data_IF_055240400691
#
_entry.id   IF_055240400691
#
_cell.length_a   1.000
_cell.length_b   1.000
_cell.length_c   1.000
_cell.angle_alpha   90.00
_cell.angle_beta   90.00
_cell.angle_gamma   90.00
#
_symmetry.space_group_name_H-M   'P 1'
#
loop_
_entity.id
_entity.type
_entity.pdbx_description
1 polymer ?
#
# COMPACT_ATOMS: atom_id res chain seq x y z
N UNK A 1 0.22 7.19 -10.01
CA UNK A 1 0.66 8.81 -9.44
C UNK A 1 0.71 8.13 -8.23
N UNK A 2 -0.23 7.19 -7.29
CA UNK A 2 0.02 6.92 -6.07
C UNK A 2 1.31 6.90 -5.71
N UNK A 3 1.94 5.73 -5.79
CA UNK A 3 3.73 5.10 -6.44
C UNK A 3 4.49 6.24 -6.48
N UNK A 4 4.31 7.19 -7.62
CA UNK A 4 4.96 8.61 -7.74
C UNK A 4 5.04 9.73 -6.50
N UNK A 5 3.79 9.93 -5.75
CA UNK A 5 3.80 10.72 -4.70
C UNK A 5 4.23 10.09 -3.58
N UNK A 6 4.49 8.59 -3.18
CA UNK A 6 5.18 8.14 -1.87
C UNK A 6 6.88 7.93 -2.44
N UNK A 7 7.28 7.76 -3.02
CA UNK A 7 8.58 8.41 -3.67
C UNK A 7 8.79 9.61 -3.21
N UNK A 8 8.34 10.64 -3.61
CA UNK A 8 8.51 12.19 -3.67
C UNK A 8 8.17 12.34 -2.26
N UNK A 9 7.59 11.83 -1.21
CA UNK A 9 7.14 12.31 0.14
C UNK A 9 8.49 11.58 1.26
N UNK A 10 9.07 10.30 0.40
CA UNK A 10 9.82 9.27 1.38
C UNK A 10 11.75 10.62 0.54
N UNK A 11 11.64 11.29 -0.37
CA UNK A 11 12.66 11.90 -0.97
C UNK A 11 12.46 13.52 -0.12
N UNK A 12 11.67 13.94 0.37
CA UNK A 12 11.29 15.31 0.95
C UNK A 12 12.46 15.51 2.37
N UNK A 13 13.32 16.33 1.89
CA UNK A 13 13.91 16.22 2.96
C UNK A 13 13.77 16.92 4.70
N UNK A 14 12.47 17.31 4.26
CA UNK A 14 12.09 17.56 5.81
C UNK A 14 11.15 16.27 6.80
N UNK A 15 11.35 14.91 6.05
CA UNK A 15 10.61 13.86 6.08
C UNK A 15 11.62 12.73 6.23
N UNK A 16 12.62 12.48 5.05
CA UNK A 16 13.44 11.69 4.52
C UNK A 16 14.05 11.57 6.34
N UNK A 17 14.03 9.74 5.89
CA UNK A 17 14.29 8.89 7.33
C UNK A 17 13.52 8.88 8.46
N UNK A 18 12.34 9.90 8.50
CA UNK A 18 11.42 9.74 9.77
C UNK A 18 10.15 9.33 9.05
N UNK A 19 9.83 8.82 7.94
CA UNK A 19 8.51 8.38 7.83
C UNK A 19 8.46 7.19 8.15
N UNK A 20 7.30 6.82 8.67
CA UNK A 20 6.51 5.50 8.84
C UNK A 20 5.66 5.30 7.66
N UNK A 21 5.41 4.52 6.20
CA UNK A 21 4.11 4.69 5.55
C UNK A 21 3.77 3.80 5.17
N UNK A 22 2.55 3.00 5.24
CA UNK A 22 1.12 1.76 4.94
C UNK A 22 0.76 2.35 3.32
N UNK A 23 0.84 1.79 2.55
CA UNK A 23 0.25 1.35 1.40
C UNK A 23 -1.09 0.62 1.41
N UNK A 24 -2.54 0.89 1.57
CA UNK A 24 -3.90 0.10 2.14
C UNK A 24 -4.52 0.23 0.43
N UNK A 25 -4.66 -1.38 -0.34
CA UNK A 25 -5.31 -1.08 -1.14
C UNK A 25 -6.58 -1.55 -0.89
N UNK A 26 -7.74 -0.99 -1.02
CA UNK A 26 -8.97 -1.84 -1.06
C UNK A 26 -9.71 -0.91 -2.37
N UNK A 27 -9.76 -0.19 -2.81
CA UNK A 27 -10.37 0.37 -4.38
C UNK A 27 -9.13 -0.15 -5.78
N UNK A 28 -8.12 0.11 -5.35
CA UNK A 28 -6.73 -0.04 -6.42
C UNK A 28 -6.48 -1.49 -6.25
N UNK A 29 -6.93 -2.69 -5.94
CA UNK A 29 -6.11 -3.79 -5.71
C UNK A 29 -5.39 -4.22 -6.67
N UNK A 30 -5.21 -3.52 -8.50
CA UNK A 30 -4.79 -4.20 -9.26
C UNK A 30 -3.19 -3.58 -9.44
N UNK A 31 -3.07 -2.51 -8.19
CA UNK A 31 -1.70 -1.92 -8.72
C UNK A 31 -0.77 -3.41 -8.09
N UNK A 32 -1.30 -4.21 -6.90
CA UNK A 32 -0.54 -5.53 -6.42
C UNK A 32 -0.52 -6.41 -7.44
N UNK A 33 -1.42 -6.82 -8.43
CA UNK A 33 -1.28 -7.91 -9.28
C UNK A 33 0.31 -7.97 -9.97
N UNK A 34 0.52 -9.54 -10.29
CA UNK A 34 1.44 -9.85 -10.71
C UNK A 34 1.38 -9.38 -12.46
N UNK A 35 -0.05 -9.49 -12.79
CA UNK A 35 0.05 -9.03 -14.25
C UNK A 35 0.42 -7.54 -14.78
N UNK A 36 0.74 -6.52 -13.92
CA UNK A 36 0.37 -5.19 -13.88
C UNK A 36 1.86 -5.15 -14.17
N UNK A 37 2.55 -3.94 -14.01
CA UNK A 37 4.35 -3.59 -14.32
C UNK A 37 4.34 -2.86 -13.19
N UNK A 38 4.24 -3.08 -11.76
CA UNK A 38 4.28 -2.02 -10.61
C UNK A 38 5.22 -2.48 -9.90
N UNK A 39 5.81 -3.71 -10.45
CA UNK A 39 6.21 -4.74 -9.27
C UNK A 39 7.72 -4.15 -9.13
N UNK A 40 8.59 -3.43 -9.96
CA UNK A 40 9.57 -3.16 -9.20
C UNK A 40 9.57 -2.01 -8.59
N UNK A 41 8.90 -0.90 -8.79
CA UNK A 41 8.40 0.47 -8.21
C UNK A 41 7.69 0.34 -6.80
N UNK A 42 6.47 -1.34 -6.56
CA UNK A 42 6.90 -1.37 -5.13
C UNK A 42 7.59 -2.01 -4.63
N UNK A 43 8.53 -2.90 -5.02
CA UNK A 43 9.63 -3.50 -4.36
C UNK A 43 10.74 -2.54 -3.89
N UNK A 44 10.65 -1.60 -4.58
CA UNK A 44 11.72 0.01 -4.42
C UNK A 44 11.03 0.76 -3.74
N UNK A 45 10.11 0.36 -3.28
CA UNK A 45 9.43 1.36 -2.02
C UNK A 45 8.98 0.14 -0.83
N UNK A 46 8.92 -1.07 -0.56
CA UNK A 46 9.23 -2.07 0.12
C UNK A 46 10.81 -2.07 0.67
N UNK A 47 11.17 -1.69 -0.29
CA UNK A 47 12.67 -1.70 0.73
C UNK A 47 13.18 -0.26 1.18
N UNK A 48 12.53 0.83 0.87
CA UNK A 48 12.57 2.01 1.76
C UNK A 48 11.58 1.69 2.88
N UNK A 49 11.43 0.23 3.45
CA UNK A 49 10.60 0.13 4.83
C UNK A 49 8.49 0.47 4.49
N UNK A 50 8.41 0.67 2.94
CA UNK A 50 6.94 0.96 2.97
C UNK A 50 6.36 -0.31 3.42
N UNK A 51 5.08 -0.06 4.24
CA UNK A 51 4.03 -1.64 4.02
C UNK A 51 3.06 -1.99 3.05
N UNK A 52 3.19 -3.13 2.80
CA UNK A 52 2.08 -3.26 1.39
C UNK A 52 0.80 -3.85 2.37
N UNK A 53 -0.07 -3.37 2.25
CA UNK A 53 -1.40 -3.97 2.46
C UNK A 53 -2.58 -4.29 1.67
N UNK A 54 -3.15 -5.67 1.34
CA UNK A 54 -4.49 -5.65 0.27
C UNK A 54 -5.70 -6.23 1.51
N UNK A 55 -6.57 -5.36 1.08
CA UNK A 55 -7.87 -6.07 1.71
C UNK A 55 -8.46 -7.02 0.92
N UNK A 56 -8.86 -7.60 2.22
CA UNK A 56 -9.55 -9.08 1.83
C UNK A 56 -10.69 -9.24 1.40
N UNK A 57 -11.37 -8.37 2.30
CA UNK A 57 -13.03 -8.10 1.68
C UNK A 57 -13.31 -7.47 0.09
N UNK A 58 -12.00 -6.96 -0.51
CA UNK A 58 -11.87 -6.15 -1.64
C UNK A 58 -11.25 -7.76 -2.36
N UNK A 59 -10.55 -8.74 -2.07
CA UNK A 59 -10.27 -9.79 -3.15
C UNK A 59 -11.28 -10.76 -2.97
N UNK A 60 -12.68 -10.72 -1.83
CA UNK A 60 -13.39 -12.17 -1.82
C UNK A 60 -14.31 -11.32 -2.88
N UNK A 61 -14.66 -9.79 -3.02
CA UNK A 61 -15.77 -9.44 -3.95
C UNK A 61 -15.16 -9.40 -5.38
N UNK A 62 -13.63 -8.99 -5.29
CA UNK A 62 -13.24 -9.23 -6.62
C UNK A 62 -12.76 -10.39 -7.17
N UNK A 63 -13.50 -11.85 -6.43
CA UNK A 63 -12.68 -13.09 -6.64
C UNK A 63 -11.20 -13.04 -7.10
N UNK A 64 -10.99 -12.35 -6.62
CA UNK A 64 -8.96 -12.25 -6.73
C UNK A 64 -7.92 -13.51 -5.85
N UNK A 65 -7.47 -14.32 -6.20
CA UNK A 65 -6.47 -15.19 -5.44
C UNK A 65 -4.71 -14.66 -5.10
N UNK A 66 -4.89 -15.09 -3.74
CA UNK A 66 -3.65 -14.48 -3.21
C UNK A 66 -2.53 -14.73 -3.98
N UNK A 67 -2.34 -15.83 -4.83
CA UNK A 67 -1.27 -16.47 -6.06
C UNK A 67 -1.15 -15.43 -7.31
N UNK A 68 -2.11 -14.64 -7.49
CA UNK A 68 -2.50 -13.45 -8.37
C UNK A 68 -1.50 -12.00 -7.58
N UNK A 69 -1.33 -12.30 -6.63
CA UNK A 69 -0.91 -10.95 -5.85
C UNK A 69 0.87 -10.74 -5.79
N UNK A 70 1.59 -10.19 -5.66
CA UNK A 70 3.19 -10.00 -5.25
C UNK A 70 3.38 -11.04 -4.16
N UNK A 71 3.88 -11.31 -3.93
CA UNK A 71 4.18 -12.40 -2.41
C UNK A 71 5.04 -11.37 -1.32
N UNK A 72 5.47 -10.12 -1.17
CA UNK A 72 5.43 -9.28 -0.53
C UNK A 72 4.68 -8.41 -0.37
N UNK A 73 3.03 -8.50 -0.38
CA UNK A 73 2.25 -7.75 -0.03
C UNK A 73 1.27 -8.11 0.94
N UNK A 74 1.22 -8.33 2.49
CA UNK A 74 0.78 -8.30 3.69
C UNK A 74 -0.88 -8.07 3.07
N UNK A 75 -2.00 -8.54 4.35
CA UNK A 75 -3.19 -8.65 4.24
C UNK A 75 -3.90 -8.13 5.19
N UNK A 76 -4.81 -6.97 4.96
CA UNK A 76 -5.98 -6.99 6.15
C UNK A 76 -7.10 -7.12 6.32
N UNK A 77 -8.14 -7.57 7.10
CA UNK A 77 -9.52 -7.76 7.22
C UNK A 77 -9.99 -6.86 6.32
N UNK A 78 -9.90 -5.57 6.32
CA UNK A 78 -10.93 -4.58 5.74
C UNK A 78 -9.64 -3.38 5.56
N UNK A 79 -10.13 -2.73 4.29
CA UNK A 79 -9.01 -1.39 4.13
C UNK A 79 -9.22 -0.18 4.82
N UNK A 80 -10.91 0.15 5.08
CA UNK A 80 -11.26 1.29 5.91
C UNK A 80 -11.08 0.85 7.21
N UNK A 81 -10.96 -0.16 7.95
CA UNK A 81 -10.92 -0.50 8.94
C UNK A 81 -9.56 -0.27 9.53
N UNK A 82 -8.25 -0.28 8.81
CA UNK A 82 -7.01 -0.25 8.75
C UNK A 82 -6.45 0.98 9.05
N UNK A 83 -7.16 2.16 7.63
CA UNK A 83 -7.06 3.16 7.55
C UNK A 83 -7.96 4.12 9.28
N UNK A 84 -8.73 3.36 9.95
CA UNK A 84 -9.56 4.13 11.13
C UNK A 84 -8.64 3.87 11.76
N UNK A 85 -8.08 2.80 12.22
CA UNK A 85 -7.07 2.23 13.05
C UNK A 85 -5.95 2.88 13.38
N UNK A 86 -5.19 3.15 12.22
CA UNK A 86 -3.91 4.34 11.75
C UNK A 86 -4.31 5.66 12.01
N UNK A 87 -5.59 5.79 12.10
CA UNK A 87 -5.85 7.58 11.84
C UNK A 87 -5.98 7.70 13.60
N UNK A 88 -6.79 6.66 14.30
CA UNK A 88 -7.04 6.79 15.09
C UNK A 88 -5.42 6.77 16.53
N UNK A 89 -4.41 6.26 15.91
CA UNK A 89 -3.10 6.49 16.38
C UNK A 89 -2.45 7.66 15.79
N UNK A 90 -3.13 8.30 15.41
CA UNK A 90 -2.22 9.93 14.92
C UNK A 90 -1.39 10.04 13.45
N UNK A 91 -2.14 9.05 12.92
CA UNK A 91 -1.25 8.95 11.16
C UNK A 91 -2.30 9.53 10.53
N UNK A 92 -1.57 10.00 9.56
CA UNK A 92 -1.45 11.13 8.55
C UNK A 92 -2.64 10.00 7.62
N UNK A 93 -3.23 10.13 6.69
CA UNK A 93 -4.59 9.63 5.75
C UNK A 93 -4.33 10.42 4.77
N UNK A 94 -3.27 10.19 3.51
CA UNK A 94 -3.30 10.46 2.12
C UNK A 94 -4.37 9.59 1.35
N UNK A 95 -5.38 10.03 0.33
CA UNK A 95 -6.14 9.73 -0.90
C UNK A 95 -5.79 10.01 -1.91
N UNK A 96 -4.69 10.27 -2.77
CA UNK A 96 -4.36 10.62 -3.94
C UNK A 96 -5.44 10.16 -4.94
#
# INVERSE_FOLDING_TARGET
MTLQNMRNALDDPRLKGRLQMQLVAYGGTDVFRKAQPYKAELKALQQQGVIMAQCLNTMKERKISKDELFPFIGYVPTGNGELIIWQAQGWAIIHP
#
